data_IF_990046240302
#
_entry.id   IF_990046240302
#
_cell.length_a   1.000
_cell.length_b   1.000
_cell.length_c   1.000
_cell.angle_alpha   90.00
_cell.angle_beta   90.00
_cell.angle_gamma   90.00
#
_symmetry.space_group_name_H-M   'P 1'
#
loop_
_entity.id
_entity.type
_entity.pdbx_description
1 polymer ?
#
# COMPACT_ATOMS: atom_id res chain seq x y z
N UNK A 1 -29.39 -8.86 0.41
CA UNK A 1 -29.94 -7.31 -0.48
C UNK A 1 -28.92 -6.79 -1.40
N UNK A 2 -29.45 -6.71 -2.97
CA UNK A 2 -28.67 -5.86 -3.52
C UNK A 2 -28.44 -4.73 -3.32
N UNK A 3 -27.60 -4.21 -2.85
CA UNK A 3 -27.73 -2.51 -2.57
C UNK A 3 -27.50 -2.10 -4.03
N UNK A 4 -28.26 -1.34 -4.12
CA UNK A 4 -28.28 -0.43 -5.70
C UNK A 4 -26.93 0.73 -5.35
N UNK A 5 -25.99 0.50 -6.44
CA UNK A 5 -24.69 1.39 -6.43
C UNK A 5 -25.37 2.67 -6.80
N UNK A 6 -24.74 3.92 -6.35
CA UNK A 6 -24.59 4.64 -7.08
C UNK A 6 -24.27 5.17 -8.29
N UNK A 7 -24.43 5.78 -9.15
CA UNK A 7 -24.15 6.03 -10.89
C UNK A 7 -22.54 6.70 -10.91
N UNK A 8 -22.06 7.61 -9.52
CA UNK A 8 -20.60 7.74 -9.53
C UNK A 8 -19.68 6.80 -9.08
N UNK A 9 -20.24 6.36 -7.87
CA UNK A 9 -19.42 4.41 -7.48
C UNK A 9 -19.27 3.76 -8.28
N UNK A 10 -20.10 3.32 -9.36
CA UNK A 10 -19.99 2.78 -10.57
C UNK A 10 -19.43 2.98 -11.62
N UNK A 11 -19.25 4.17 -11.72
CA UNK A 11 -18.09 4.73 -12.37
C UNK A 11 -16.76 4.95 -11.98
N UNK A 12 -16.48 5.37 -11.24
CA UNK A 12 -15.28 4.56 -10.37
C UNK A 12 -14.68 3.45 -10.12
N UNK A 13 -15.77 2.85 -9.84
CA UNK A 13 -15.42 0.77 -9.47
C UNK A 13 -15.06 0.33 -11.26
N UNK A 14 -15.80 0.56 -11.83
CA UNK A 14 -15.91 0.89 -13.38
C UNK A 14 -14.16 0.83 -14.03
N UNK A 15 -13.60 2.35 -13.56
CA UNK A 15 -12.67 2.61 -13.84
C UNK A 15 -11.42 2.28 -13.56
N UNK A 16 -11.51 1.88 -12.14
CA UNK A 16 -10.51 0.70 -11.24
C UNK A 16 -10.50 -0.51 -11.80
N UNK A 17 -11.77 -1.19 -12.46
CA UNK A 17 -11.37 -2.66 -12.90
C UNK A 17 -10.74 -2.45 -14.51
N UNK A 18 -10.77 -1.42 -15.10
CA UNK A 18 -10.20 -1.27 -16.04
C UNK A 18 -8.58 -1.02 -16.17
N UNK A 19 -8.63 0.11 -14.94
CA UNK A 19 -6.92 0.16 -14.71
C UNK A 19 -6.31 -1.13 -14.35
N UNK A 20 -7.23 -2.01 -13.69
CA UNK A 20 -6.45 -3.19 -13.12
C UNK A 20 -5.97 -4.51 -14.16
N UNK A 21 -6.90 -4.30 -15.21
CA UNK A 21 -7.41 -4.97 -16.19
C UNK A 21 -5.36 -4.21 -17.20
N UNK A 22 -5.61 -3.29 -17.59
CA UNK A 22 -4.20 -2.64 -17.80
C UNK A 22 -2.68 -2.83 -17.10
N UNK A 23 -2.83 -2.79 -15.70
CA UNK A 23 -1.58 -3.64 -15.20
C UNK A 23 -0.94 -4.68 -15.07
N UNK A 24 -2.47 -5.45 -15.21
CA UNK A 24 -2.07 -6.98 -15.59
C UNK A 24 -1.48 -6.98 -16.89
N UNK A 25 -1.91 -6.25 -17.63
CA UNK A 25 -1.70 -6.20 -19.22
C UNK A 25 -0.23 -5.76 -19.12
N UNK A 26 0.62 -4.87 -18.94
CA UNK A 26 1.57 -4.09 -18.36
C UNK A 26 2.40 -4.73 -17.66
N UNK A 27 2.11 -6.09 -16.72
CA UNK A 27 2.84 -7.05 -15.99
C UNK A 27 3.53 -8.15 -16.65
N UNK A 28 2.41 -8.46 -17.68
CA UNK A 28 2.85 -9.79 -18.70
C UNK A 28 3.95 -8.90 -19.94
N UNK A 29 4.12 -7.50 -20.47
CA UNK A 29 5.00 -7.16 -20.96
C UNK A 29 6.39 -6.49 -19.68
N UNK A 30 6.18 -6.49 -18.93
CA UNK A 30 7.05 -6.39 -18.15
C UNK A 30 8.18 -8.10 -17.99
N UNK A 31 7.42 -8.97 -18.05
CA UNK A 31 8.22 -10.56 -18.04
C UNK A 31 8.70 -10.77 -19.00
N UNK A 32 7.80 -9.99 -20.11
CA UNK A 32 8.34 -10.62 -21.57
C UNK A 32 9.72 -9.81 -21.92
N UNK A 33 9.54 -8.36 -21.59
CA UNK A 33 10.76 -7.36 -21.93
C UNK A 33 11.13 -7.31 -21.48
N UNK A 34 11.62 -7.34 -19.74
CA UNK A 34 12.48 -6.94 -18.64
C UNK A 34 13.88 -7.68 -18.41
N UNK A 35 14.86 -7.66 -18.22
CA UNK A 35 16.34 -8.30 -17.99
C UNK A 35 15.92 -9.18 -16.77
N UNK A 36 15.67 -10.29 -17.03
CA UNK A 36 15.37 -11.50 -15.26
C UNK A 36 16.60 -12.15 -15.43
N UNK A 37 17.66 -11.78 -15.60
CA UNK A 37 18.77 -13.05 -15.91
C UNK A 37 19.82 -12.94 -15.00
N UNK A 38 19.51 -12.13 -13.69
CA UNK A 38 20.21 -11.96 -11.94
C UNK A 38 19.00 -12.53 -11.09
N UNK A 39 19.01 -13.39 -10.14
CA UNK A 39 18.28 -13.31 -8.63
C UNK A 39 17.91 -12.15 -8.56
N UNK A 40 18.16 -10.85 -8.39
CA UNK A 40 17.54 -9.96 -8.03
C UNK A 40 16.37 -9.40 -8.80
N UNK A 41 17.10 -9.67 -10.40
CA UNK A 41 16.01 -8.96 -11.58
C UNK A 41 14.53 -10.07 -11.09
N UNK A 42 14.41 -11.06 -10.66
CA UNK A 42 13.49 -12.33 -11.07
C UNK A 42 13.00 -12.22 -9.59
N UNK A 43 13.65 -11.56 -8.35
CA UNK A 43 12.66 -11.53 -7.10
C UNK A 43 12.15 -9.57 -7.42
N UNK A 44 12.70 -8.91 -7.88
CA UNK A 44 12.09 -7.77 -8.05
C UNK A 44 10.73 -8.22 -9.21
N UNK A 45 10.51 -8.76 -10.19
CA UNK A 45 9.37 -9.47 -11.01
C UNK A 45 8.61 -10.33 -10.22
N UNK A 46 8.81 -10.88 -9.37
CA UNK A 46 8.02 -11.63 -8.51
C UNK A 46 7.03 -10.99 -7.60
N UNK A 47 7.84 -10.09 -6.84
CA UNK A 47 7.26 -8.87 -5.84
C UNK A 47 6.26 -7.87 -6.93
N UNK A 48 6.65 -7.70 -8.40
CA UNK A 48 5.81 -6.78 -8.99
C UNK A 48 4.48 -8.26 -8.88
N UNK A 49 4.56 -8.62 -9.60
CA UNK A 49 4.01 -9.80 -9.81
C UNK A 49 2.63 -9.83 -8.33
N UNK A 50 3.19 -9.95 -7.56
CA UNK A 50 2.34 -10.28 -6.35
C UNK A 50 1.78 -9.12 -5.79
N UNK A 51 2.32 -8.04 -6.13
CA UNK A 51 1.71 -6.25 -5.76
C UNK A 51 0.97 -6.01 -6.65
N UNK A 52 0.47 -6.23 -7.91
CA UNK A 52 -0.13 -6.38 -9.28
C UNK A 52 -1.81 -7.29 -8.89
N UNK A 53 -0.97 -8.28 -8.76
CA UNK A 53 -1.85 -9.23 -8.66
C UNK A 53 -3.18 -9.37 -7.53
N UNK A 54 -2.70 -8.69 -6.56
CA UNK A 54 -3.38 -8.33 -5.22
C UNK A 54 -3.77 -6.87 -5.39
N UNK A 55 -3.79 -5.80 -5.94
CA UNK A 55 -4.32 -4.65 -6.26
C UNK A 55 -5.11 -4.98 -7.75
N UNK A 56 -5.31 -6.20 -8.30
CA UNK A 56 -5.92 -5.78 -9.00
C UNK A 56 -7.25 -6.90 -8.33
N UNK A 57 -7.20 -8.00 -7.48
CA UNK A 57 -8.01 -8.20 -6.87
C UNK A 57 -8.65 -6.90 -6.15
N UNK A 58 -8.00 -6.50 -5.21
CA UNK A 58 -8.73 -5.32 -4.84
C UNK A 58 -9.43 -4.19 -5.45
N UNK A 59 -9.07 -4.11 -6.62
CA UNK A 59 -9.79 -3.07 -7.29
C UNK A 59 -11.40 -3.89 -7.86
N UNK A 60 -11.42 -5.50 -7.79
CA UNK A 60 -12.52 -5.99 -8.39
C UNK A 60 -13.17 -6.06 -6.77
N UNK A 61 -13.31 -6.00 -5.87
CA UNK A 61 -13.70 -6.36 -4.52
C UNK A 61 -13.19 -4.76 -3.58
N UNK A 62 -14.10 -4.26 -3.96
CA UNK A 62 -12.93 -2.28 -2.91
C UNK A 62 -13.95 -2.82 -1.44
N UNK A 63 -12.75 -2.94 -0.43
CA UNK A 63 -13.62 -2.56 0.79
C UNK A 63 -12.58 -1.85 1.84
N UNK A 64 -13.41 -1.10 2.60
CA UNK A 64 -12.81 -0.63 4.02
C UNK A 64 -12.63 -1.22 4.78
N UNK A 65 -11.21 -1.46 5.86
CA UNK A 65 -11.32 -2.40 6.60
C UNK A 65 -11.98 -2.19 7.96
N UNK A 66 -11.88 -1.30 8.29
CA UNK A 66 -12.29 -0.84 9.89
C UNK A 66 -13.36 -0.96 9.68
N UNK A 67 -14.50 -0.23 9.18
CA UNK A 67 -16.09 -0.29 8.95
C UNK A 67 -16.66 -0.85 8.33
N UNK A 68 -15.47 -2.66 7.90
CA UNK A 68 -16.44 -3.56 6.97
C UNK A 68 -16.76 -3.55 5.87
N UNK A 69 -16.64 -2.24 5.35
CA UNK A 69 -17.52 -1.45 4.25
C UNK A 69 -17.16 -2.18 3.31
N UNK A 70 -18.33 -2.76 2.38
CA UNK A 70 -17.70 -3.60 1.32
C UNK A 70 -18.37 -2.99 0.27
N UNK A 71 -18.08 -3.07 -1.29
CA UNK A 71 -18.85 -2.86 -1.98
C UNK A 71 -19.83 -3.41 -2.86
N UNK A 72 -19.85 -4.93 -3.25
CA UNK A 72 -20.33 -6.12 -3.37
C UNK A 72 -20.13 -7.13 -2.20
N UNK A 73 -21.25 -7.63 -1.65
CA UNK A 73 -21.02 -8.68 -0.63
C UNK A 73 -20.47 -10.10 -1.29
N UNK A 74 -19.73 -10.63 -1.01
CA UNK A 74 -19.22 -11.68 -1.61
C UNK A 74 -18.40 -12.41 -0.12
N UNK A 75 -18.01 -13.52 -0.53
CA UNK A 75 -16.85 -14.33 0.35
C UNK A 75 -15.41 -13.53 0.28
N UNK A 76 -14.87 -13.15 -1.46
CA UNK A 76 -14.03 -12.52 -1.37
C UNK A 76 -14.12 -11.14 -0.72
N UNK A 77 -14.94 -10.62 -0.97
CA UNK A 77 -14.98 -8.94 -0.19
C UNK A 77 -14.64 -9.15 1.65
N UNK A 78 -14.35 -10.05 2.40
CA UNK A 78 -13.85 -10.71 3.37
C UNK A 78 -12.97 -9.85 3.90
N UNK A 79 -12.72 -9.48 5.37
CA UNK A 79 -11.90 -8.10 5.86
C UNK A 79 -10.26 -9.09 5.99
N UNK A 80 -10.96 -10.27 6.13
CA UNK A 80 -9.55 -10.67 6.98
C UNK A 80 -8.98 -11.19 5.72
N UNK A 81 -9.49 -11.23 4.55
CA UNK A 81 -8.64 -12.03 3.40
C UNK A 81 -8.06 -10.68 2.49
N UNK A 82 -8.97 -9.86 2.59
CA UNK A 82 -8.54 -8.33 2.37
C UNK A 82 -7.36 -7.89 2.81
N UNK A 83 -7.21 -8.05 4.08
CA UNK A 83 -6.18 -7.41 4.92
C UNK A 83 -5.20 -8.06 4.70
N UNK A 84 -5.22 -9.51 4.67
CA UNK A 84 -4.10 -10.68 4.27
C UNK A 84 -3.06 -10.81 3.51
N UNK A 85 -4.08 -10.22 1.86
CA UNK A 85 -3.74 -10.14 0.78
C UNK A 85 -2.71 -8.46 0.51
N UNK A 86 -3.31 -7.84 1.32
CA UNK A 86 -2.81 -6.43 1.05
C UNK A 86 -1.36 -6.31 1.91
N UNK A 87 -1.34 -7.49 3.31
CA UNK A 87 0.24 -7.18 3.72
C UNK A 87 1.09 -7.24 3.51
N UNK A 88 0.90 -8.96 2.42
CA UNK A 88 1.03 -9.88 1.44
C UNK A 88 2.38 -9.04 0.16
N UNK A 89 1.10 -8.10 -0.39
CA UNK A 89 1.04 -6.79 -1.56
C UNK A 89 2.29 -6.05 -0.51
N UNK A 90 2.15 -5.80 0.39
CA UNK A 90 2.94 -4.54 0.86
C UNK A 90 4.26 -4.40 1.43
N UNK A 91 4.14 -5.94 2.41
CA UNK A 91 5.78 -6.35 2.00
C UNK A 91 6.39 -6.74 0.80
N UNK A 92 5.64 -7.60 0.04
CA UNK A 92 6.34 -7.98 -1.10
C UNK A 92 6.86 -6.40 -2.36
N UNK A 93 6.55 -5.21 -2.25
CA UNK A 93 6.16 -3.91 -2.36
C UNK A 93 7.39 -3.36 -1.77
N UNK A 94 7.74 -3.53 -0.29
CA UNK A 94 8.81 -3.06 0.74
C UNK A 94 9.91 -3.83 0.44
N UNK A 95 9.95 -5.23 -0.34
CA UNK A 95 11.40 -5.67 -0.75
C UNK A 95 11.57 -5.17 -1.45
N UNK A 96 10.71 -5.15 -2.98
CA UNK A 96 11.22 -4.18 -4.24
C UNK A 96 11.95 -2.97 -3.66
N UNK A 97 11.56 -2.40 -3.21
CA UNK A 97 12.20 -1.07 -2.39
C UNK A 97 13.29 -1.22 -1.85
N UNK A 98 13.56 -2.08 -1.04
CA UNK A 98 14.92 -2.86 -0.19
C UNK A 98 16.01 -3.02 -1.38
N UNK A 99 15.31 -3.86 -2.41
CA UNK A 99 16.64 -4.47 -3.36
C UNK A 99 16.99 -3.39 -4.11
N UNK A 100 15.77 -2.40 -4.54
CA UNK A 100 16.30 -1.26 -5.31
C UNK A 100 17.33 -0.35 -4.43
N UNK A 101 16.88 -0.45 -3.42
CA UNK A 101 18.11 0.79 -2.62
C UNK A 101 19.37 0.07 -1.95
N UNK A 102 19.52 -1.14 -2.15
CA UNK A 102 20.20 -2.23 -1.69
C UNK A 102 21.63 -2.18 -3.02
N UNK A 103 21.31 -2.36 -3.93
CA UNK A 103 21.67 -1.91 -5.67
C UNK A 103 22.36 -0.66 -5.72
N UNK A 104 21.32 0.44 -5.26
CA UNK A 104 22.30 2.36 -5.18
C UNK A 104 23.02 2.04 -4.09
N UNK A 105 23.11 0.87 -2.71
CA UNK A 105 24.31 1.28 -2.12
C UNK A 105 25.71 0.80 -2.55
N UNK A 106 25.35 -0.35 -3.12
CA UNK A 106 26.72 -0.99 -4.09
C UNK A 106 27.03 -0.22 -5.17
N UNK A 107 26.33 0.56 -5.68
CA UNK A 107 27.16 1.84 -6.76
C UNK A 107 27.46 3.19 -6.17
N UNK A 108 26.69 3.63 -5.12
CA UNK A 108 27.27 4.68 -4.08
C UNK A 108 28.19 4.44 -3.69
N UNK A 109 28.76 3.72 -2.79
CA UNK A 109 29.78 2.99 -1.69
C UNK A 109 29.48 3.56 -0.54
N UNK A 110 28.15 3.69 -0.43
CA UNK A 110 27.82 4.15 0.63
C UNK A 110 27.53 2.74 2.37
N UNK A 111 28.01 2.67 2.58
CA UNK A 111 27.41 1.20 3.32
C UNK A 111 26.17 1.54 4.23
N UNK A 112 25.94 2.71 4.80
CA UNK A 112 24.51 3.11 5.54
C UNK A 112 23.20 2.72 4.67
N UNK A 113 23.57 2.98 2.74
CA UNK A 113 22.19 2.66 2.57
C UNK A 113 21.77 1.38 2.33
N UNK A 114 23.10 0.33 2.50
CA UNK A 114 22.72 -1.12 2.84
C UNK A 114 21.79 -0.96 4.26
N UNK A 115 22.39 -0.54 5.22
CA UNK A 115 21.43 -1.01 6.27
C UNK A 115 20.05 -0.20 6.40
N UNK A 116 19.83 0.65 5.81
CA UNK A 116 18.68 1.32 5.31
C UNK A 116 17.89 0.44 4.63
N UNK A 117 18.13 -0.32 3.45
CA UNK A 117 17.58 -1.27 2.75
C UNK A 117 17.08 -2.28 3.46
N UNK A 118 17.56 -2.77 4.17
CA UNK A 118 17.05 -4.08 5.22
C UNK A 118 16.97 -3.84 6.28
N UNK A 119 16.64 -2.51 7.01
CA UNK A 119 15.84 -2.18 7.78
C UNK A 119 14.46 -1.75 7.98
N UNK A 120 14.65 -1.32 6.74
CA UNK A 120 12.98 -1.10 6.30
C UNK A 120 11.82 -2.13 6.24
N UNK A 121 12.41 -3.51 6.33
CA UNK A 121 11.75 -4.46 6.02
C UNK A 121 10.83 -5.38 7.11
N UNK A 122 11.66 -5.23 8.49
CA UNK A 122 11.44 -5.36 9.57
C UNK A 122 10.46 -4.10 10.15
N UNK A 123 10.85 -3.08 9.87
CA UNK A 123 10.07 -1.74 10.31
C UNK A 123 8.34 -1.60 9.41
N UNK A 124 8.77 -2.35 8.46
CA UNK A 124 7.07 -2.01 7.76
C UNK A 124 6.18 -3.58 8.34
N UNK A 125 7.01 -4.49 8.63
CA UNK A 125 6.41 -6.25 9.19
C UNK A 125 5.92 -5.52 10.36
N UNK A 126 6.42 -4.47 11.07
CA UNK A 126 5.96 -3.90 12.78
C UNK A 126 4.43 -3.32 12.09
N UNK A 127 4.62 -2.49 11.18
CA UNK A 127 3.67 -1.68 10.56
C UNK A 127 2.51 -2.25 10.31
N UNK A 128 2.80 -3.67 9.70
CA UNK A 128 1.52 -4.47 9.24
C UNK A 128 1.24 -5.41 10.21
N UNK A 129 1.65 -5.13 11.52
CA UNK A 129 1.27 -5.88 13.00
C UNK A 129 0.06 -4.75 13.32
N UNK A 130 0.72 -3.25 13.20
CA UNK A 130 -0.12 -2.24 13.64
C UNK A 130 -1.27 -2.20 13.12
N UNK A 131 -1.51 -2.43 11.70
CA UNK A 131 -3.07 -2.49 10.62
C UNK A 131 -3.52 -3.52 11.24
N UNK A 132 -3.07 -4.83 11.17
CA UNK A 132 -4.04 -5.60 11.96
C UNK A 132 -4.79 -5.61 13.43
N UNK A 133 -3.79 -5.23 13.94
CA UNK A 133 -4.16 -4.38 15.42
C UNK A 133 -5.47 -3.01 15.41
N UNK A 134 -4.89 -2.67 14.61
CA UNK A 134 -6.22 -1.58 14.35
C UNK A 134 -7.40 -2.42 13.64
N UNK A 135 -7.33 -2.95 12.41
CA UNK A 135 -8.72 -3.71 11.82
C UNK A 135 -9.02 -4.60 12.91
N UNK A 136 -8.49 -5.54 14.05
CA UNK A 136 -9.20 -6.28 14.51
C UNK A 136 -9.91 -5.46 15.95
N UNK A 137 -9.25 -4.45 16.72
CA UNK A 137 -9.44 -4.30 17.84
C UNK A 137 -10.35 -3.16 17.17
N UNK A 138 -10.41 -2.93 15.97
CA UNK A 138 -11.36 -1.44 15.59
C UNK A 138 -10.95 0.23 16.77
N UNK A 139 -9.30 -0.14 16.63
CA UNK A 139 -8.81 0.76 17.22
C UNK A 139 -8.12 1.87 16.26
N UNK A 140 -8.42 2.95 15.98
CA UNK A 140 -7.84 4.30 15.12
C UNK A 140 -6.49 4.41 15.80
N UNK A 141 -6.22 4.83 16.94
CA UNK A 141 -4.62 4.80 17.13
C UNK A 141 -3.59 3.54 16.61
N UNK A 142 -3.88 2.53 16.23
CA UNK A 142 -3.12 1.41 15.47
C UNK A 142 -2.69 1.97 14.29
N UNK A 143 -3.56 2.66 13.08
CA UNK A 143 -3.60 3.43 12.08
C UNK A 143 -2.54 4.07 12.12
N UNK A 144 -2.94 5.27 13.35
CA UNK A 144 -1.98 6.20 13.00
C UNK A 144 -0.45 5.48 13.71
N UNK A 145 0.17 4.80 14.12
CA UNK A 145 1.25 3.73 14.40
C UNK A 145 1.53 3.43 13.55
N UNK A 146 0.65 2.75 12.18
CA UNK A 146 0.78 2.54 11.09
C UNK A 146 1.87 3.79 9.71
N UNK A 147 1.06 4.45 9.90
CA UNK A 147 1.11 5.23 9.17
C UNK A 147 2.54 6.51 9.75
N UNK A 148 2.83 6.10 10.80
CA UNK A 148 3.89 6.74 11.13
C UNK A 148 5.37 5.95 11.29
N UNK A 149 5.14 5.18 10.92
CA UNK A 149 6.61 3.76 10.38
C UNK A 149 6.33 3.84 8.95
N UNK A 150 4.99 4.00 8.18
CA UNK A 150 5.77 4.56 6.77
C UNK A 150 6.32 5.97 6.37
N UNK A 151 5.78 6.78 7.39
CA UNK A 151 6.31 8.33 7.35
C UNK A 151 7.87 7.86 7.29
N UNK A 152 8.14 7.00 8.44
CA UNK A 152 9.63 7.17 9.43
C UNK A 152 10.59 6.51 7.84
N UNK A 153 9.74 5.39 6.81
CA UNK A 153 10.42 4.82 5.81
C UNK A 153 10.26 5.84 4.48
N UNK A 154 9.37 6.53 3.97
CA UNK A 154 9.65 7.83 3.15
C UNK A 154 10.76 8.66 3.94
N UNK A 155 10.67 9.07 5.02
CA UNK A 155 12.08 9.84 5.70
C UNK A 155 13.23 9.20 4.75
N UNK A 156 13.65 7.86 5.56
CA UNK A 156 14.51 6.89 5.15
C UNK A 156 14.85 7.06 3.48
N UNK A 157 14.29 7.01 2.77
CA UNK A 157 14.12 6.77 1.29
C UNK A 157 14.96 7.97 0.65
N UNK A 158 13.83 8.82 0.83
CA UNK A 158 14.22 10.21 1.26
C UNK A 158 15.83 10.57 1.06
N UNK A 159 16.17 10.52 2.10
CA UNK A 159 17.51 10.66 2.76
C UNK A 159 18.69 10.01 1.62
N UNK A 160 18.68 8.56 1.31
CA UNK A 160 18.91 7.86 0.33
C UNK A 160 19.10 8.05 -1.31
N UNK A 161 17.83 8.56 -1.77
CA UNK A 161 17.55 8.91 -2.70
C UNK A 161 18.88 10.30 -3.31
N UNK A 162 18.44 11.68 -2.02
CA UNK A 162 19.37 12.94 -2.35
C UNK A 162 21.10 12.28 -2.12
N UNK A 163 21.46 11.28 -1.21
CA UNK A 163 22.50 11.07 -1.36
C UNK A 163 23.31 9.75 -1.99
N UNK A 164 22.50 9.50 -2.79
CA UNK A 164 22.52 8.15 -4.31
C UNK A 164 22.52 9.45 -5.67
N UNK A 165 21.83 10.33 -5.58
CA UNK A 165 21.70 11.01 -6.36
C UNK A 165 23.01 11.29 -7.35
N UNK A 166 24.03 11.99 -6.50
CA UNK A 166 25.26 12.34 -7.47
C UNK A 166 26.27 11.49 -7.91
N UNK A 167 26.13 10.21 -7.51
CA UNK A 167 26.59 9.05 -8.05
C UNK A 167 25.50 8.28 -9.14
N UNK A 168 24.09 8.73 -9.31
CA UNK A 168 23.64 7.94 -10.52
C UNK A 168 23.89 8.23 -11.78
N UNK A 169 23.69 7.63 -12.90
CA UNK A 169 23.56 7.65 -14.18
C UNK A 169 22.17 8.56 -14.70
N UNK A 170 22.15 9.33 -15.66
CA UNK A 170 20.79 10.07 -15.59
C UNK A 170 19.74 9.50 -15.66
N UNK A 171 19.17 7.98 -16.41
CA UNK A 171 18.35 7.49 -16.16
C UNK A 171 17.80 7.38 -14.49
N UNK A 172 18.87 7.10 -13.56
CA UNK A 172 18.54 6.82 -12.45
C UNK A 172 18.21 8.03 -11.37
N UNK A 173 18.95 9.21 -11.93
CA UNK A 173 18.95 10.34 -11.40
C UNK A 173 17.44 10.96 -11.64
N UNK A 174 17.11 11.04 -12.65
CA UNK A 174 15.16 11.44 -12.93
C UNK A 174 14.30 10.25 -12.14
N UNK A 175 15.14 8.89 -12.59
CA UNK A 175 14.03 8.05 -10.83
C UNK A 175 14.00 8.33 -9.72
N UNK A 176 15.41 8.53 -8.84
CA UNK A 176 15.12 9.59 -7.84
C UNK A 176 15.01 10.82 -7.23
N UNK A 177 14.39 11.52 -8.32
CA UNK A 177 13.89 12.73 -8.10
C UNK A 177 12.50 12.69 -8.46
N UNK A 178 12.17 11.51 -9.16
CA UNK A 178 10.64 11.47 -8.64
C UNK A 178 10.25 10.34 -8.05
N UNK A 179 11.08 9.74 -7.50
CA UNK A 179 11.40 8.76 -5.96
C UNK A 179 11.01 10.00 -4.83
N UNK A 180 11.89 10.74 -4.86
CA UNK A 180 12.06 12.19 -3.58
C UNK A 180 11.00 12.65 -3.65
N UNK A 181 9.98 13.41 -4.22
CA UNK A 181 8.82 13.54 -4.73
C UNK A 181 7.95 12.98 -4.00
N UNK A 182 7.80 11.58 -4.40
CA UNK A 182 6.73 11.07 -4.52
C UNK A 182 7.10 11.00 -2.47
N UNK A 183 8.37 10.54 -1.94
CA UNK A 183 8.22 10.00 -0.46
C UNK A 183 8.42 11.32 0.34
N UNK A 184 8.33 13.03 -0.18
CA UNK A 184 7.97 13.75 0.59
C UNK A 184 6.46 14.79 0.62
N UNK A 185 6.02 14.02 -0.44
CA UNK A 185 4.75 13.98 -0.62
C UNK A 185 3.47 13.23 0.27
N UNK A 186 4.16 12.13 0.12
CA UNK A 186 3.41 10.51 0.81
C UNK A 186 3.94 10.58 2.26
N UNK A 187 5.34 11.21 2.72
CA UNK A 187 5.21 11.70 4.12
C UNK A 187 4.54 12.67 4.95
N UNK A 188 4.53 13.95 3.93
CA UNK A 188 3.62 15.45 4.07
C UNK A 188 1.81 14.77 4.72
N UNK A 189 1.76 13.82 3.67
CA UNK A 189 -0.08 13.58 3.52
C UNK A 189 0.03 12.27 5.13
N UNK A 190 0.90 11.45 5.24
CA UNK A 190 0.73 10.41 6.12
C UNK A 190 0.85 11.89 7.83
N UNK A 191 2.11 12.67 7.45
CA UNK A 191 2.33 12.88 8.80
C UNK A 191 1.34 14.02 9.15
N UNK A 192 0.78 15.02 8.34
CA UNK A 192 -0.38 16.66 7.53
C UNK A 192 -1.70 15.95 7.76
N UNK A 193 -2.10 14.55 7.35
CA UNK A 193 -3.66 14.20 7.28
C UNK A 193 -3.95 13.28 7.87
N UNK A 194 -3.29 11.89 7.99
CA UNK A 194 -3.57 10.54 7.88
C UNK A 194 -3.03 10.68 9.48
N UNK A 195 -2.04 10.59 10.21
CA UNK A 195 -2.20 10.48 11.16
C UNK A 195 -2.87 11.56 12.16
N UNK A 196 -3.42 12.61 12.27
CA UNK A 196 -3.61 13.39 12.77
C UNK A 196 -4.84 13.13 12.97
N UNK A 197 -5.63 12.64 11.54
CA UNK A 197 -7.43 11.93 11.38
C UNK A 197 -7.40 10.80 12.32
N UNK A 198 -6.39 9.84 12.10
CA UNK A 198 -6.82 8.72 13.14
C UNK A 198 -6.77 8.83 14.61
N UNK A 199 -5.71 10.01 14.88
CA UNK A 199 -5.71 10.08 16.18
C UNK A 199 -7.04 11.42 16.89
N UNK A 200 -7.41 12.27 15.75
CA UNK A 200 -8.94 13.04 16.13
C UNK A 200 -10.20 11.77 16.65
N UNK A 201 -9.83 10.62 15.38
CA UNK A 201 -10.88 9.92 15.89
C UNK A 201 -10.92 8.40 16.40
N UNK A 202 -10.08 8.49 17.11
CA UNK A 202 -9.74 7.76 18.76
C UNK A 202 -9.99 8.62 19.72
N UNK A 203 -10.07 9.94 19.96
CA UNK A 203 -10.44 10.99 20.97
C UNK A 203 -12.08 10.78 20.31
N UNK A 204 -12.66 11.21 19.84
CA UNK A 204 -14.31 10.76 19.83
C UNK A 204 -14.56 9.79 19.99
N UNK A 205 -14.01 8.60 19.35
CA UNK A 205 -14.26 7.63 20.25
C UNK A 205 -14.19 7.13 21.49
N UNK A 206 -12.97 7.68 22.41
CA UNK A 206 -12.82 7.49 23.91
C UNK A 206 -14.65 7.71 24.18
N UNK A 207 -14.26 9.46 24.06
CA UNK A 207 -14.95 10.59 24.27
C UNK A 207 -16.65 9.83 24.38
N UNK A 208 -17.06 9.35 23.08
CA UNK A 208 -18.42 8.32 22.98
C UNK A 208 -18.62 7.31 23.52
N UNK A 209 -17.17 6.48 24.29
CA UNK A 209 -17.82 5.50 25.28
C UNK A 209 -17.64 4.10 24.14
N UNK A 210 -16.88 4.27 23.03
CA UNK A 210 -16.92 3.43 22.20
C UNK A 210 -16.39 1.76 22.31
N UNK A 211 -17.27 0.50 22.61
CA UNK A 211 -16.36 -0.35 22.67
C UNK A 211 -15.64 -1.10 21.97
N UNK A 212 -14.46 -1.08 21.94
CA UNK A 212 -13.20 -1.78 21.47
C UNK A 212 -13.80 -3.09 21.37
N UNK A 213 -13.21 -4.05 19.81
CA UNK A 213 -12.98 -5.82 20.05
C UNK A 213 -12.18 -6.12 20.89
N UNK A 214 -11.86 -7.19 21.50
CA UNK A 214 -10.61 -8.20 21.71
C UNK A 214 -10.13 -8.79 20.34
N UNK A 215 -8.58 -9.12 20.38
CA UNK A 215 -8.15 -9.32 19.18
C UNK A 215 -9.26 -10.87 18.73
N UNK A 216 -9.08 -11.60 19.23
CA UNK A 216 -10.07 -12.79 18.89
C UNK A 216 -11.39 -12.50 18.31
N UNK A 217 -12.27 -11.59 18.94
CA UNK A 217 -13.48 -11.06 18.88
C UNK A 217 -13.80 -10.47 17.82
N UNK A 218 -12.59 -9.71 17.48
CA UNK A 218 -12.02 -8.91 15.99
C UNK A 218 -11.83 -9.85 15.00
N UNK A 219 -10.87 -10.97 15.62
CA UNK A 219 -10.68 -11.88 14.18
C UNK A 219 -11.68 -12.62 13.33
N UNK A 220 -13.13 -12.97 14.36
CA UNK A 220 -14.44 -13.99 14.17
C UNK A 220 -15.22 -12.54 13.20
N UNK A 221 -15.02 -11.74 13.60
CA UNK A 221 -15.84 -10.71 12.99
C UNK A 221 -14.90 -10.26 12.08
N UNK A 222 -13.84 -10.02 11.39
CA UNK A 222 -13.59 -9.46 10.07
C UNK A 222 -13.45 -10.51 9.16
N UNK A 223 -14.13 -11.88 9.96
CA UNK A 223 -14.13 -12.87 8.77
C UNK A 223 -15.41 -13.07 8.24
N UNK A 224 -16.11 -13.06 9.49
CA UNK A 224 -17.95 -13.23 9.01
C UNK A 224 -18.49 -11.71 8.51
N UNK A 225 -18.29 -10.30 9.29
CA UNK A 225 -19.06 -9.23 9.04
C UNK A 225 -18.47 -8.68 7.54
N UNK A 226 -19.70 -8.36 7.11
CA UNK A 226 -19.64 -7.26 5.75
C UNK A 226 -20.37 -6.37 5.54
N UNK A 227 -20.43 -5.25 5.58
CA UNK A 227 -21.75 -4.26 5.64
C UNK A 227 -21.45 -3.38 4.01
N UNK A 228 -22.28 -3.74 3.16
CA UNK A 228 -22.55 -3.47 1.51
C UNK A 228 -22.83 -2.61 1.74
N UNK A 229 -22.45 -1.43 0.79
CA UNK A 229 -22.60 -0.37 0.66
C UNK A 229 -22.27 -0.14 -0.80
N UNK A 230 -23.41 0.96 -1.55
CA UNK A 230 -23.11 1.29 -3.17
C UNK A 230 -22.94 3.02 -3.04
N UNK A 231 -23.25 3.42 -1.65
CA UNK A 231 -23.69 4.67 -1.42
C UNK A 231 -22.37 5.90 -2.07
N UNK A 232 -22.22 6.75 -2.65
CA UNK A 232 -21.28 7.69 -3.30
C UNK A 232 -20.53 8.51 -2.37
N UNK A 233 -21.25 8.78 -0.75
CA UNK A 233 -20.71 9.32 0.14
C UNK A 233 -19.88 8.49 0.50
N UNK A 234 -19.81 7.59 1.19
CA UNK A 234 -18.69 6.63 1.98
C UNK A 234 -17.29 6.22 0.46
N UNK A 235 -17.63 6.17 -0.78
CA UNK A 235 -16.55 5.53 -1.78
C UNK A 235 -15.54 6.95 -1.57
N UNK A 236 -16.41 8.35 -2.20
CA UNK A 236 -15.94 9.30 -2.34
C UNK A 236 -14.31 9.43 -1.66
N UNK A 237 -14.19 9.29 -0.52
CA UNK A 237 -13.26 9.22 0.61
C UNK A 237 -12.02 8.51 0.49
N UNK A 238 -12.29 7.34 -0.02
CA UNK A 238 -11.68 6.11 -0.45
C UNK A 238 -11.02 6.55 -1.76
N UNK A 239 -11.94 7.05 -3.11
CA UNK A 239 -10.73 7.01 -3.99
C UNK A 239 -9.63 8.15 -4.24
N UNK A 240 -9.48 9.17 -2.94
CA UNK A 240 -8.21 9.61 -3.01
C UNK A 240 -6.84 8.60 -2.80
N UNK A 241 -6.85 7.64 -2.27
CA UNK A 241 -6.07 6.89 -1.84
C UNK A 241 -6.03 5.33 -2.75
N UNK A 242 -7.45 4.88 -2.66
CA UNK A 242 -7.58 3.79 -3.10
C UNK A 242 -7.04 3.88 -4.95
N UNK A 243 -7.40 4.52 -5.62
CA UNK A 243 -7.13 5.05 -6.69
C UNK A 243 -5.29 5.06 -7.24
N UNK A 244 -4.54 6.00 -6.48
CA UNK A 244 -2.83 6.29 -6.97
C UNK A 244 -2.42 4.80 -6.55
N UNK A 245 -2.98 4.58 -5.14
CA UNK A 245 -2.64 2.97 -4.41
C UNK A 245 -3.02 1.19 -5.66
N UNK A 246 -3.85 1.44 -6.22
CA UNK A 246 -3.81 0.47 -6.84
C UNK A 246 -3.62 0.93 -8.71
N UNK A 247 -2.98 2.11 -9.12
CA UNK A 247 -3.05 2.55 -10.68
C UNK A 247 -0.85 2.94 -10.15
N UNK A 248 -0.95 4.43 -9.90
CA UNK A 248 0.82 4.83 -9.77
C UNK A 248 1.32 4.18 -8.60
N UNK A 249 0.84 3.22 -7.62
CA UNK A 249 1.79 2.14 -7.04
C UNK A 249 1.80 0.81 -7.72
N UNK A 250 1.08 0.56 -8.31
CA UNK A 250 1.66 -0.57 -9.24
C UNK A 250 2.08 -0.62 -10.50
N UNK A 251 2.22 1.14 -11.00
CA UNK A 251 3.41 1.34 -12.32
C UNK A 251 4.48 1.83 -11.40
N UNK A 252 4.70 2.13 -10.73
CA UNK A 252 6.04 2.42 -9.61
C UNK A 252 6.81 0.84 -9.46
N UNK A 253 5.72 0.09 -8.72
CA UNK A 253 6.13 -1.52 -8.51
C UNK A 253 6.88 -2.31 -10.03
N UNK A 254 5.81 -2.22 -11.17
CA UNK A 254 6.88 -2.50 -12.41
C UNK A 254 8.17 -1.59 -13.26
N UNK A 255 8.09 -0.18 -12.12
CA UNK A 255 9.17 0.23 -12.72
C UNK A 255 10.48 0.20 -12.45
N UNK A 256 10.10 -0.40 -11.09
CA UNK A 256 11.27 -0.79 -9.74
C UNK A 256 11.98 -2.16 -10.65
N UNK A 257 11.11 -2.70 -11.74
CA UNK A 257 11.74 -4.34 -12.27
C UNK A 257 12.51 -4.09 -13.70
N UNK A 258 12.51 -2.92 -13.73
CA UNK A 258 13.13 -2.05 -15.09
C UNK A 258 14.11 -1.37 -14.78
N UNK A 259 14.45 -0.87 -13.52
CA UNK A 259 15.31 -0.10 -12.51
C UNK A 259 16.09 -0.50 -11.62
N UNK A 260 15.95 -1.83 -11.71
CA UNK A 260 16.67 -2.61 -10.80
C UNK A 260 17.46 -3.47 -11.06
#
# INVERSE_FOLDING_TARGET
MTTTIDAQTWRWWTLLRAASVLNVGLLVLTWWGAQLDTPVARAQAVCATIYTLVCGFRSFWPRVDLERTVLVDHPLSGIALGRSSATVAEMAFTVQCALFVAGLAETSGQPWMSAVAWFVVPLIAVAQTCCWLGVLTLRHAWHAAEEALWAVMMALFAAVFVAAFPSADPLHQVALAIGLVGCLAGGWVMAVLDIPMYLRRQRAENEAGTRFLSVGAGFADAVSRRAPTGSWDVWRHEVAWMTPYFTAGVWLSLALVWLG
#
